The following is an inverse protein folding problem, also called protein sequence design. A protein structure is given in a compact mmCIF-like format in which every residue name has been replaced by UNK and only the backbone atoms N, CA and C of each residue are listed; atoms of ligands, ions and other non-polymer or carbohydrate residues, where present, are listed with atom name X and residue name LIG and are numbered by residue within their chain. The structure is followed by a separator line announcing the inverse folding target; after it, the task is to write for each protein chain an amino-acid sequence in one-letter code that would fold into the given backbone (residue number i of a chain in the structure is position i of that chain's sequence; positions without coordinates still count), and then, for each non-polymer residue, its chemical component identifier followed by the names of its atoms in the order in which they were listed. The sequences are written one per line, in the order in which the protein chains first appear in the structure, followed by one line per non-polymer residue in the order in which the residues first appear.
data_IF_640856978349
#
_entry.id   IF_640856978349
#
_cell.length_a   1.000
_cell.length_b   1.000
_cell.length_c   1.000
_cell.angle_alpha   90.00
_cell.angle_beta   90.00
_cell.angle_gamma   90.00
#
_symmetry.space_group_name_H-M   'P 1'
#
loop_
_entity.id
_entity.type
_entity.pdbx_description
1 polymer ?
#
# COMPACT_ATOMS: atom_id res chain seq x y z
N UNK A 1 -14.89 3.94 -9.30
CA UNK A 1 -14.62 5.40 -9.73
C UNK A 1 -15.00 5.84 -10.97
N UNK A 2 -16.39 6.93 -10.53
CA UNK A 2 -16.90 6.95 -12.10
C UNK A 2 -16.06 8.40 -13.10
N UNK A 3 -15.02 8.07 -13.28
CA UNK A 3 -13.43 8.94 -14.28
C UNK A 3 -12.89 8.16 -14.53
N UNK A 4 -13.32 7.39 -15.98
CA UNK A 4 -12.59 6.96 -16.81
C UNK A 4 -11.25 8.28 -17.46
N UNK A 5 -9.86 7.86 -17.76
CA UNK A 5 -9.20 8.59 -18.45
C UNK A 5 -9.63 8.60 -19.86
N UNK A 6 -10.05 9.82 -20.54
CA UNK A 6 -9.96 9.89 -22.19
C UNK A 6 -8.97 9.10 -23.09
N UNK A 7 -9.19 9.66 -23.98
CA UNK A 7 -8.28 9.07 -24.82
C UNK A 7 -7.10 9.71 -25.61
N UNK A 8 -7.66 11.11 -25.21
CA UNK A 8 -6.60 11.95 -25.23
C UNK A 8 -5.49 12.55 -23.87
N UNK A 9 -5.89 11.82 -22.48
CA UNK A 9 -5.27 11.91 -21.43
C UNK A 9 -4.23 10.42 -21.28
N UNK A 10 -4.75 9.49 -21.87
CA UNK A 10 -3.83 8.20 -22.13
C UNK A 10 -2.87 8.37 -23.43
N UNK A 11 -3.12 9.32 -24.37
CA UNK A 11 -2.69 9.54 -25.70
C UNK A 11 -1.16 10.67 -24.62
N UNK A 12 -1.64 11.22 -24.22
CA UNK A 12 -0.66 12.51 -23.28
C UNK A 12 -0.11 11.45 -22.18
N UNK A 13 -0.13 10.55 -21.73
CA UNK A 13 0.70 9.61 -20.94
C UNK A 13 0.09 9.78 -19.60
N UNK A 14 -1.13 10.17 -19.11
CA UNK A 14 -1.43 10.69 -18.01
C UNK A 14 -1.63 9.90 -16.88
N UNK A 15 -1.84 8.15 -17.38
CA UNK A 15 -1.99 7.12 -16.69
C UNK A 15 -0.52 7.28 -15.73
N UNK A 16 0.64 6.99 -16.54
CA UNK A 16 2.14 6.87 -16.39
C UNK A 16 2.30 7.73 -15.49
N UNK A 17 1.96 9.13 -15.91
CA UNK A 17 2.30 10.25 -14.90
C UNK A 17 1.21 9.90 -13.14
N UNK A 18 0.49 9.88 -13.20
CA UNK A 18 -0.47 9.31 -12.28
C UNK A 18 0.44 7.71 -11.83
N UNK A 19 0.76 6.79 -12.03
CA UNK A 19 1.36 6.05 -11.43
C UNK A 19 2.64 6.16 -11.07
N UNK A 20 3.40 7.15 -11.38
CA UNK A 20 4.47 7.40 -10.95
C UNK A 20 4.22 8.59 -9.85
N UNK A 21 3.05 9.55 -9.82
CA UNK A 21 3.03 10.18 -8.83
C UNK A 21 2.59 9.28 -7.75
N UNK A 22 1.86 8.40 -7.76
CA UNK A 22 1.76 7.81 -6.64
C UNK A 22 2.26 6.17 -6.11
N UNK A 23 3.38 6.49 -6.84
CA UNK A 23 4.78 4.93 -6.68
C UNK A 23 4.91 5.32 -5.41
N UNK A 24 5.72 3.72 -4.24
CA UNK A 24 5.70 4.29 -3.47
C UNK A 24 7.12 4.63 -3.15
N UNK A 25 7.87 4.84 -4.32
CA UNK A 25 9.76 5.18 -4.22
C UNK A 25 9.17 6.87 -4.12
N UNK A 26 8.02 7.00 -4.92
CA UNK A 26 7.80 8.76 -4.89
C UNK A 26 7.90 9.38 -3.84
N UNK A 27 6.65 8.68 -3.50
CA UNK A 27 5.86 8.81 -1.99
C UNK A 27 6.39 8.58 -0.82
N UNK A 28 7.43 7.74 -0.72
CA UNK A 28 8.47 7.64 0.24
C UNK A 28 9.51 8.72 0.36
N UNK A 29 9.47 8.92 -0.49
CA UNK A 29 11.13 10.45 -0.92
C UNK A 29 10.35 11.50 -0.84
N UNK A 30 9.17 12.04 -0.47
CA UNK A 30 8.29 13.38 -0.61
C UNK A 30 8.97 13.84 0.37
N UNK A 31 9.74 15.04 1.51
CA UNK A 31 10.05 15.88 2.40
C UNK A 31 9.22 15.69 3.34
N UNK A 32 7.78 15.67 3.28
CA UNK A 32 6.91 15.68 4.15
C UNK A 32 6.47 14.70 4.39
N UNK A 33 6.63 13.47 4.16
CA UNK A 33 6.41 12.02 4.41
C UNK A 33 7.88 11.51 5.05
N UNK A 34 8.97 12.24 5.52
CA UNK A 34 10.49 12.01 5.91
C UNK A 34 10.18 12.93 7.23
N UNK A 35 9.72 13.66 7.80
CA UNK A 35 9.33 14.52 8.77
C UNK A 35 8.93 13.89 10.15
N UNK A 36 8.91 14.48 11.20
CA UNK A 36 7.79 15.04 12.06
C UNK A 36 6.75 14.94 11.92
N UNK A 37 5.45 14.39 12.07
CA UNK A 37 3.86 14.30 11.38
C UNK A 37 3.19 14.40 12.23
N UNK A 38 1.83 15.52 12.54
CA UNK A 38 1.05 14.62 12.83
C UNK A 38 -0.99 14.50 12.34
N UNK A 39 -1.17 13.72 12.65
CA UNK A 39 -1.90 12.85 11.41
C UNK A 39 -3.27 13.48 12.32
N UNK A 40 -4.67 13.84 11.69
CA UNK A 40 -5.63 14.13 12.03
C UNK A 40 -6.74 12.86 12.05
N UNK A 41 -6.82 12.24 12.86
CA UNK A 41 -7.69 11.16 13.01
C UNK A 41 -8.99 11.39 13.50
N UNK A 42 -10.43 11.38 13.07
CA UNK A 42 -11.62 11.77 13.88
C UNK A 42 -11.47 13.19 14.65
N UNK A 43 -10.96 13.91 13.79
CA UNK A 43 -10.84 15.39 14.56
C UNK A 43 -9.76 15.60 15.77
N UNK A 44 -8.25 14.45 16.17
CA UNK A 44 -8.14 14.29 16.72
C UNK A 44 -6.13 14.37 16.36
N UNK A 45 -5.20 15.26 16.70
CA UNK A 45 -4.03 15.03 16.35
C UNK A 45 -3.39 13.80 17.03
N UNK A 46 -2.52 13.00 16.14
CA UNK A 46 -1.76 11.74 16.98
C UNK A 46 -0.47 11.51 16.27
N UNK A 47 0.31 12.15 17.41
CA UNK A 47 1.38 12.00 16.84
C UNK A 47 1.89 10.55 16.31
N UNK A 48 2.10 10.44 14.92
CA UNK A 48 2.89 9.76 14.32
C UNK A 48 3.25 9.72 13.10
N UNK A 49 4.44 9.87 12.71
CA UNK A 49 5.57 10.48 11.77
C UNK A 49 4.86 9.92 10.64
N UNK A 50 4.96 10.47 9.55
CA UNK A 50 4.63 9.93 8.11
C UNK A 50 4.78 8.86 7.40
N UNK A 51 6.61 9.19 7.79
CA UNK A 51 7.64 7.86 7.38
C UNK A 51 6.70 6.22 8.07
N UNK A 52 6.27 6.05 8.97
CA UNK A 52 5.27 5.07 9.43
C UNK A 52 4.61 4.34 8.44
N UNK A 53 4.49 5.49 7.58
CA UNK A 53 3.39 4.68 6.55
C UNK A 53 4.15 3.82 5.28
N UNK A 54 5.83 4.33 5.03
CA UNK A 54 6.39 4.20 3.94
C UNK A 54 7.84 3.16 4.32
N UNK A 55 7.58 2.02 4.93
CA UNK A 55 8.45 1.20 5.28
C UNK A 55 9.20 0.73 5.04
N UNK A 56 8.63 -0.27 3.85
CA UNK A 56 9.89 -1.48 2.43
C UNK A 56 8.77 -1.51 1.29
N UNK A 57 7.28 -1.45 1.51
CA UNK A 57 6.94 -1.33 -0.29
C UNK A 57 7.16 -2.70 -1.05
N UNK A 58 8.08 -3.91 -0.46
CA UNK A 58 8.24 -5.31 -1.24
C UNK A 58 7.04 -6.34 -1.06
N UNK A 59 6.81 -6.90 -1.44
CA UNK A 59 5.83 -8.36 -1.42
C UNK A 59 7.18 -9.38 -0.90
N UNK A 60 6.45 -10.59 -0.21
CA UNK A 60 7.37 -11.36 0.74
C UNK A 60 8.18 -10.92 1.78
N UNK A 61 8.54 -9.74 2.61
CA UNK A 61 8.70 -9.52 3.62
C UNK A 61 8.47 -10.36 4.74
N UNK A 62 7.45 -10.42 4.64
CA UNK A 62 7.14 -11.60 5.98
C UNK A 62 7.68 -12.73 6.31
N UNK A 63 8.75 -12.87 5.40
CA UNK A 63 9.39 -14.13 5.76
C UNK A 63 10.57 -13.89 6.76
N UNK A 64 11.20 -12.42 7.02
CA UNK A 64 12.04 -11.91 7.76
C UNK A 64 11.31 -11.57 9.27
N UNK A 65 10.07 -12.06 9.36
CA UNK A 65 8.97 -12.27 10.52
C UNK A 65 8.37 -12.97 11.11
N UNK A 66 8.15 -14.18 10.25
CA UNK A 66 7.65 -15.64 10.61
C UNK A 66 8.37 -16.21 10.45
N UNK A 67 8.22 -17.52 11.28
CA UNK A 67 8.70 -19.30 10.92
C UNK A 67 7.89 -19.65 9.99
N UNK A 68 8.37 -20.81 9.19
CA UNK A 68 7.72 -21.53 8.23
C UNK A 68 6.19 -21.79 8.93
N UNK A 69 6.43 -22.52 10.11
CA UNK A 69 4.85 -22.87 10.92
C UNK A 69 4.32 -22.02 11.13
N UNK A 70 4.48 -20.71 11.18
CA UNK A 70 3.41 -19.61 11.28
C UNK A 70 2.62 -19.38 9.92
N UNK A 71 3.68 -19.51 8.85
CA UNK A 71 3.04 -19.06 7.66
C UNK A 71 2.43 -20.22 7.18
N UNK A 72 2.92 -21.34 7.23
CA UNK A 72 2.28 -22.77 6.40
C UNK A 72 0.46 -22.35 7.74
N UNK A 73 0.60 -22.11 8.91
CA UNK A 73 -0.41 -22.21 9.48
C UNK A 73 -1.53 -21.67 9.18
N UNK A 74 -0.96 -20.03 8.37
CA UNK A 74 -1.91 -18.75 8.23
C UNK A 74 -2.32 -19.49 6.43
N UNK A 75 -1.72 -20.08 6.07
CA UNK A 75 -2.20 -20.26 4.50
C UNK A 75 -3.10 -21.74 4.74
N UNK A 76 -3.23 -22.60 5.80
CA UNK A 76 -4.57 -23.26 5.81
C UNK A 76 -5.31 -21.79 6.10
N UNK A 77 -5.08 -21.60 6.97
CA UNK A 77 -6.49 -20.83 7.69
C UNK A 77 -7.29 -19.71 6.19
N UNK A 78 -6.92 -19.21 5.74
CA UNK A 78 -7.09 -18.41 4.08
C UNK A 78 -7.51 -19.29 3.29
N UNK A 79 -7.25 -20.82 3.31
CA UNK A 79 -7.75 -21.96 2.08
C UNK A 79 -8.88 -22.09 2.51
N UNK A 80 -9.26 -22.75 3.59
CA UNK A 80 -10.22 -22.69 4.43
C UNK A 80 -11.07 -21.97 4.23
N UNK A 81 -10.68 -20.53 4.61
CA UNK A 81 -12.02 -18.96 5.20
C UNK A 81 -12.03 -18.74 3.56
N UNK A 82 -11.50 -18.71 2.65
CA UNK A 82 -11.24 -18.23 1.06
C UNK A 82 -12.30 -19.23 0.13
N UNK A 83 -11.95 -20.50 0.38
CA UNK A 83 -12.77 -21.61 -0.64
C UNK A 83 -13.68 -21.03 -0.71
N UNK A 84 -14.16 -21.46 -2.29
CA UNK A 84 -15.48 -20.89 -2.72
C UNK A 84 -16.15 -19.42 -3.39
N UNK A 85 -15.03 -18.46 -2.56
CA UNK A 85 -15.25 -17.34 -2.83
C UNK A 85 -14.58 -16.74 -4.09
N UNK A 86 -14.17 -17.62 -4.70
CA UNK A 86 -12.85 -17.03 -6.07
C UNK A 86 -12.13 -16.28 -5.75
N UNK A 87 -11.33 -15.87 -4.39
CA UNK A 87 -10.46 -15.38 -4.41
C UNK A 87 -8.97 -16.08 -4.04
N UNK A 88 -9.27 -17.60 -4.20
CA UNK A 88 -8.30 -18.65 -3.90
C UNK A 88 -9.03 -19.73 -4.67
#
# INVERSE_FOLDING_TARGET
MGRPFSAAEEAAGSVASVVELCSFDNMKNLEVNKTEGAIEIEGKYHSIAHDAFFRKGVTGDWVNHMSPEMASRLDEIFRDKLRGTGLI
#
